data_IF_505996578778
#
_entry.id   IF_505996578778
#
_cell.length_a   1.000
_cell.length_b   1.000
_cell.length_c   1.000
_cell.angle_alpha   90.00
_cell.angle_beta   90.00
_cell.angle_gamma   90.00
#
_symmetry.space_group_name_H-M   'P 1'
#
loop_
_entity.id
_entity.type
_entity.pdbx_description
1 polymer ?
#
# COMPACT_ATOMS: atom_id res chain seq x y z
N UNK A 1 13.01 1.38 -14.03
CA UNK A 1 11.63 2.46 -14.25
C UNK A 1 12.59 3.51 -14.61
N UNK A 2 12.24 4.76 -15.37
CA UNK A 2 13.16 5.96 -15.60
C UNK A 2 11.95 6.85 -15.56
N UNK A 3 12.40 8.06 -14.70
CA UNK A 3 11.24 8.99 -14.92
C UNK A 3 11.55 10.21 -15.30
N UNK A 4 11.15 11.02 -16.07
CA UNK A 4 11.31 12.12 -16.67
C UNK A 4 10.05 13.49 -16.01
N UNK A 5 10.32 14.56 -16.85
CA UNK A 5 10.02 15.70 -16.47
C UNK A 5 9.91 16.32 -17.88
N UNK A 6 8.41 16.03 -18.59
CA UNK A 6 8.19 17.07 -19.56
C UNK A 6 7.62 18.28 -19.04
N UNK A 7 7.24 19.39 -19.86
CA UNK A 7 7.04 20.75 -19.71
C UNK A 7 5.62 20.86 -19.30
N UNK A 8 4.44 19.71 -19.83
CA UNK A 8 3.40 19.19 -19.37
C UNK A 8 2.77 18.17 -18.69
N UNK A 9 3.78 17.34 -18.78
CA UNK A 9 3.79 15.85 -18.17
C UNK A 9 5.05 14.79 -16.83
N UNK A 10 4.35 14.42 -16.25
CA UNK A 10 5.41 13.21 -15.62
C UNK A 10 5.41 12.02 -16.26
N UNK A 11 6.20 11.73 -16.86
CA UNK A 11 6.49 10.35 -17.69
C UNK A 11 7.31 9.44 -16.76
N UNK A 12 6.59 8.07 -16.42
CA UNK A 12 7.70 6.98 -16.32
C UNK A 12 7.40 6.06 -17.46
N UNK A 13 9.00 5.87 -17.74
CA UNK A 13 8.93 5.37 -18.30
C UNK A 13 9.66 3.51 -18.34
N UNK A 14 9.69 1.73 -18.95
CA UNK A 14 10.10 0.78 -19.24
C UNK A 14 10.59 0.77 -20.33
N UNK A 15 11.05 -0.78 -20.76
CA UNK A 15 11.56 -0.81 -21.98
C UNK A 15 10.52 -1.70 -22.83
N UNK A 16 8.90 -1.38 -22.07
CA UNK A 16 8.06 -1.93 -22.71
C UNK A 16 7.01 -0.79 -23.14
N UNK A 17 6.55 -0.46 -21.69
CA UNK A 17 5.15 0.43 -21.68
C UNK A 17 5.86 1.63 -21.08
N UNK A 18 4.78 3.13 -21.30
CA UNK A 18 4.84 4.09 -20.55
C UNK A 18 3.61 4.65 -20.07
N UNK A 19 4.15 5.01 -18.66
CA UNK A 19 2.87 6.05 -17.89
C UNK A 19 3.08 7.33 -17.65
N UNK A 20 1.62 8.00 -18.19
CA UNK A 20 1.93 9.82 -18.37
C UNK A 20 1.15 9.99 -17.30
N UNK A 21 1.38 11.22 -16.70
CA UNK A 21 0.62 12.18 -15.90
C UNK A 21 1.00 13.55 -16.28
N UNK A 22 -0.56 14.09 -16.87
CA UNK A 22 -0.77 15.10 -17.83
C UNK A 22 -1.10 16.18 -16.40
N UNK A 23 0.03 17.32 -16.61
CA UNK A 23 0.10 18.31 -15.24
C UNK A 23 -0.83 19.26 -15.12
N UNK A 24 -1.94 19.62 -16.81
CA UNK A 24 -2.44 20.45 -16.74
C UNK A 24 -4.09 20.17 -16.92
N UNK A 25 -4.68 18.82 -17.21
CA UNK A 25 -5.55 18.11 -16.69
C UNK A 25 -5.67 17.49 -15.81
N UNK A 26 -4.56 16.95 -15.44
CA UNK A 26 -4.71 16.27 -14.10
C UNK A 26 -5.24 14.73 -14.39
N UNK A 27 -5.26 14.35 -15.70
CA UNK A 27 -5.65 12.63 -15.85
C UNK A 27 -4.13 11.87 -16.34
N UNK A 28 -4.59 10.55 -15.83
CA UNK A 28 -3.65 9.47 -15.88
C UNK A 28 -3.73 8.70 -16.98
N UNK A 29 -2.24 8.13 -17.89
CA UNK A 29 -3.25 7.16 -19.06
C UNK A 29 -1.61 6.75 -19.19
N UNK A 30 -1.53 5.42 -20.21
CA UNK A 30 -0.32 4.48 -19.96
C UNK A 30 -0.48 4.31 -21.76
N UNK A 31 0.78 4.20 -22.40
CA UNK A 31 0.90 3.59 -23.85
C UNK A 31 2.15 2.54 -24.23
N UNK A 32 1.73 1.74 -25.12
CA UNK A 32 1.95 0.55 -25.00
C UNK A 32 3.45 0.14 -25.84
N UNK A 33 4.25 1.49 -26.15
CA UNK A 33 5.00 2.00 -26.95
C UNK A 33 6.30 2.40 -26.29
N UNK A 34 7.03 1.54 -25.90
CA UNK A 34 8.77 2.38 -25.17
C UNK A 34 8.64 3.66 -25.75
N UNK A 35 9.20 5.07 -25.34
CA UNK A 35 9.47 6.16 -25.74
C UNK A 35 10.77 6.27 -26.60
N UNK A 36 10.61 5.57 -27.74
CA UNK A 36 12.27 6.21 -28.93
C UNK A 36 12.43 7.56 -29.02
N UNK A 37 13.79 7.66 -29.22
CA UNK A 37 13.88 9.30 -29.08
C UNK A 37 13.22 9.80 -30.08
N UNK A 38 12.09 9.15 -31.40
CA UNK A 38 11.45 9.91 -32.46
C UNK A 38 10.16 10.33 -31.61
N UNK A 39 9.54 9.42 -30.39
CA UNK A 39 8.02 10.01 -29.27
C UNK A 39 8.63 10.86 -28.55
N UNK A 40 9.52 11.22 -28.27
CA UNK A 40 10.09 12.66 -27.08
C UNK A 40 9.74 13.93 -28.73
N UNK A 41 9.33 13.49 -29.68
CA UNK A 41 9.22 15.13 -30.35
C UNK A 41 8.40 15.05 -31.06
N UNK A 42 7.12 13.81 -30.05
CA UNK A 42 5.66 14.42 -29.57
C UNK A 42 5.35 15.39 -29.32
N UNK A 43 4.18 16.27 -29.52
CA UNK A 43 3.99 17.84 -29.04
C UNK A 43 3.51 17.73 -27.18
N UNK A 44 3.66 16.58 -26.35
CA UNK A 44 3.79 16.60 -25.81
C UNK A 44 4.78 16.34 -24.81
N UNK A 45 5.44 15.44 -24.94
CA UNK A 45 7.04 15.40 -24.66
C UNK A 45 8.49 16.18 -25.02
N UNK A 46 8.04 17.10 -25.58
CA UNK A 46 9.32 18.07 -25.73
C UNK A 46 10.08 18.64 -24.75
N UNK A 47 11.14 18.26 -24.90
CA UNK A 47 11.92 18.70 -23.96
C UNK A 47 11.90 17.86 -22.35
N UNK A 48 11.39 16.48 -22.66
CA UNK A 48 11.34 15.35 -21.50
C UNK A 48 12.98 15.56 -20.98
N UNK A 49 13.25 16.18 -19.57
CA UNK A 49 14.42 16.08 -18.54
C UNK A 49 14.82 14.51 -18.07
N UNK A 50 15.68 13.76 -17.79
CA UNK A 50 15.34 12.55 -17.17
C UNK A 50 15.23 13.18 -15.81
N UNK A 51 14.96 12.53 -14.45
CA UNK A 51 14.90 12.93 -13.40
C UNK A 51 15.32 11.72 -11.86
N UNK A 52 14.86 10.82 -12.61
CA UNK A 52 15.54 9.77 -11.21
C UNK A 52 15.36 8.30 -11.74
N UNK A 53 16.03 7.34 -11.54
CA UNK A 53 15.69 5.65 -11.26
C UNK A 53 14.51 5.36 -10.65
N UNK A 54 13.55 4.78 -10.81
CA UNK A 54 12.66 4.64 -9.81
C UNK A 54 12.02 2.71 -9.85
N UNK A 55 11.42 2.58 -8.77
CA UNK A 55 11.46 0.70 -8.79
C UNK A 55 10.02 0.40 -9.14
N UNK A 56 8.62 1.57 -8.94
CA UNK A 56 7.42 1.71 -8.77
C UNK A 56 7.02 2.77 -8.38
N UNK A 57 5.12 2.46 -8.77
CA UNK A 57 4.61 4.00 -8.39
C UNK A 57 3.71 3.43 -7.01
N UNK A 58 4.03 4.13 -6.38
CA UNK A 58 2.40 4.03 -4.64
C UNK A 58 1.47 4.62 -4.87
N UNK A 59 1.45 6.00 -5.27
CA UNK A 59 0.21 6.65 -6.06
C UNK A 59 0.00 8.39 -5.59
N UNK A 60 -0.94 8.41 -5.75
CA UNK A 60 -1.36 9.95 -5.62
C UNK A 60 -2.13 10.26 -4.28
N UNK A 61 -1.14 11.42 -3.76
CA UNK A 61 -2.03 11.95 -2.27
C UNK A 61 -2.67 13.47 -2.54
N UNK A 62 -3.40 13.77 -2.27
CA UNK A 62 -4.05 15.13 -2.03
C UNK A 62 -3.59 15.40 -0.40
N UNK A 63 -2.64 16.51 0.59
CA UNK A 63 -2.06 16.52 1.74
C UNK A 63 -3.79 17.54 2.43
N UNK A 64 -3.79 18.70 1.21
CA UNK A 64 -4.80 19.47 2.31
C UNK A 64 -5.76 19.81 1.04
N UNK A 65 -7.32 19.88 1.95
CA UNK A 65 -8.33 19.84 1.62
C UNK A 65 -8.28 21.24 0.15
N UNK A 66 -8.02 21.12 -0.83
CA UNK A 66 -8.28 22.00 -2.12
C UNK A 66 -6.60 22.53 -1.69
N UNK A 67 -5.21 21.92 -1.67
CA UNK A 67 -4.06 21.70 -2.12
C UNK A 67 -3.42 21.43 -3.58
N UNK A 68 -2.47 21.23 -3.34
CA UNK A 68 -1.56 20.12 -4.50
C UNK A 68 -1.76 18.84 -4.41
N UNK A 69 -1.84 18.41 -5.58
CA UNK A 69 -1.59 16.68 -5.88
C UNK A 69 -0.40 16.53 -6.15
N UNK A 70 -0.03 15.18 -5.45
CA UNK A 70 1.60 14.49 -5.34
C UNK A 70 1.62 13.21 -5.73
N UNK A 71 2.50 13.52 -6.36
CA UNK A 71 3.08 11.89 -7.02
C UNK A 71 4.09 11.24 -5.88
N UNK A 72 3.43 9.85 -5.98
CA UNK A 72 4.47 9.25 -4.97
C UNK A 72 5.33 7.84 -5.39
N UNK A 73 6.41 7.86 -5.86
CA UNK A 73 7.06 6.85 -6.61
C UNK A 73 8.23 6.03 -5.24
N UNK A 74 8.43 4.85 -5.80
CA UNK A 74 9.51 3.95 -4.90
C UNK A 74 10.83 4.30 -5.39
N UNK A 75 11.22 5.31 -4.61
CA UNK A 75 13.19 5.89 -5.40
C UNK A 75 13.73 4.54 -5.20
N UNK A 76 14.08 4.12 -4.01
CA UNK A 76 14.78 2.60 -3.49
C UNK A 76 14.02 1.94 -2.91
N UNK A 77 14.73 0.67 -2.99
CA UNK A 77 14.01 -0.37 -2.41
C UNK A 77 15.37 -1.66 -1.86
N UNK A 78 14.86 -2.24 -0.75
CA UNK A 78 15.96 -3.73 -0.63
C UNK A 78 15.24 -4.70 -1.19
N UNK A 79 16.07 -5.68 -1.39
CA UNK A 79 15.54 -7.28 -1.92
C UNK A 79 15.98 -7.86 -0.71
N UNK A 80 14.41 -8.44 0.00
CA UNK A 80 14.65 -8.65 1.61
C UNK A 80 15.24 -10.08 1.51
N UNK A 81 14.19 -10.67 0.25
CA UNK A 81 14.38 -12.33 0.21
C UNK A 81 13.79 -12.34 -0.99
N UNK A 82 14.12 -14.03 -1.60
CA UNK A 82 13.34 -14.93 -3.08
C UNK A 82 12.31 -15.74 -2.03
N UNK A 83 11.28 -15.78 -2.31
CA UNK A 83 10.64 -17.00 -1.59
C UNK A 83 10.00 -18.43 -2.91
N UNK A 84 9.29 -19.24 -2.88
CA UNK A 84 8.94 -20.44 -3.59
C UNK A 84 8.73 -19.81 -4.86
N UNK A 85 8.82 -20.24 -6.28
CA UNK A 85 9.04 -19.98 -7.95
C UNK A 85 9.29 -18.62 -7.76
N UNK A 86 10.59 -17.94 -7.25
CA UNK A 86 11.32 -17.11 -7.85
C UNK A 86 10.63 -15.83 -7.76
N UNK A 87 9.67 -15.59 -6.87
CA UNK A 87 8.74 -14.48 -6.49
C UNK A 87 10.31 -13.45 -5.02
N UNK A 88 10.10 -12.61 -5.82
CA UNK A 88 11.15 -11.58 -4.44
C UNK A 88 10.31 -10.61 -3.83
N UNK A 89 10.74 -10.78 -2.88
CA UNK A 89 10.10 -9.86 -1.84
C UNK A 89 10.83 -8.68 -1.55
N UNK A 90 10.57 -7.17 -1.98
CA UNK A 90 10.86 -6.08 -1.45
C UNK A 90 10.32 -5.38 -0.69
N UNK A 91 11.27 -4.24 0.46
CA UNK A 91 11.10 -3.59 0.92
C UNK A 91 11.14 -1.95 0.41
N UNK A 92 10.36 -1.23 0.85
CA UNK A 92 10.65 0.13 0.27
C UNK A 92 11.60 0.65 1.33
N UNK A 93 12.73 1.68 0.96
CA UNK A 93 13.54 2.50 1.71
C UNK A 93 13.80 3.92 1.72
N UNK A 94 13.38 4.00 0.54
CA UNK A 94 13.37 5.47 0.34
C UNK A 94 12.41 5.72 -0.99
N UNK A 95 11.29 6.72 -0.67
CA UNK A 95 10.12 7.64 -1.50
C UNK A 95 10.81 8.50 -2.15
N UNK A 96 10.31 8.79 -3.46
CA UNK A 96 10.63 10.12 -4.12
C UNK A 96 8.94 10.78 -4.40
N UNK A 97 8.73 11.97 -4.45
CA UNK A 97 7.48 12.96 -4.18
C UNK A 97 7.63 13.67 -5.00
N UNK A 98 6.92 13.90 -5.95
CA UNK A 98 6.56 15.01 -7.06
C UNK A 98 5.30 15.90 -6.82
N UNK A 99 5.53 17.15 -7.35
CA UNK A 99 4.22 17.86 -7.53
C UNK A 99 3.40 17.10 -8.83
N UNK A 100 2.13 16.75 -9.07
CA UNK A 100 1.60 16.62 -9.82
C UNK A 100 1.22 18.13 -10.91
N UNK A 101 0.49 18.71 -9.87
CA UNK A 101 0.53 20.06 -10.16
C UNK A 101 0.86 20.95 -11.45
N UNK A 102 0.64 21.42 -11.89
CA UNK A 102 1.60 22.72 -12.39
C UNK A 102 1.60 23.66 -11.61
N UNK A 103 2.66 23.29 -10.83
CA UNK A 103 3.30 24.81 -10.08
C UNK A 103 4.55 25.19 -10.74
N UNK A 104 3.90 26.51 -11.58
CA UNK A 104 4.55 27.40 -12.11
C UNK A 104 5.67 28.00 -10.93
N UNK A 105 6.77 28.12 -10.91
CA UNK A 105 7.93 28.04 -10.50
C UNK A 105 7.82 29.81 -9.91
N UNK A 106 6.38 30.78 -10.70
CA UNK A 106 6.38 32.35 -10.39
C UNK A 106 5.41 32.40 -9.39
N UNK A 107 4.73 31.19 -9.08
CA UNK A 107 3.40 31.35 -8.18
C UNK A 107 3.72 30.89 -6.90
N UNK A 108 4.80 30.67 -6.82
CA UNK A 108 5.48 30.63 -5.11
C UNK A 108 5.40 31.67 -4.59
N UNK A 109 5.28 32.83 -5.24
CA UNK A 109 5.06 34.58 -4.69
C UNK A 109 4.30 34.88 -3.88
N UNK A 110 3.08 34.19 -3.85
CA UNK A 110 1.66 34.66 -3.09
C UNK A 110 1.93 34.54 -1.92
N UNK A 111 1.05 35.10 -0.68
CA UNK A 111 1.53 34.87 0.38
C UNK A 111 0.46 34.06 0.95
N UNK A 112 -0.30 33.10 0.27
CA UNK A 112 -1.49 32.14 0.31
C UNK A 112 -0.89 30.93 0.27
N UNK A 113 -0.07 30.85 -0.83
CA UNK A 113 0.79 29.65 -1.22
C UNK A 113 1.80 29.08 -0.09
N UNK A 114 2.46 30.48 0.35
CA UNK A 114 3.69 30.31 1.13
C UNK A 114 3.36 29.38 2.51
N UNK A 115 2.30 29.24 3.11
CA UNK A 115 1.49 28.50 4.53
C UNK A 115 1.32 27.52 4.17
N UNK A 116 0.21 27.10 3.20
CA UNK A 116 -0.08 25.78 2.73
C UNK A 116 0.90 25.03 2.46
N UNK A 117 2.03 25.72 1.04
CA UNK A 117 3.14 24.79 0.64
C UNK A 117 3.98 24.78 1.89
N UNK A 118 4.33 25.41 3.18
CA UNK A 118 5.14 25.22 4.03
C UNK A 118 4.76 24.29 4.79
N UNK A 119 3.42 23.55 5.47
CA UNK A 119 2.81 22.61 5.92
C UNK A 119 2.58 21.33 5.21
N UNK A 120 2.47 21.30 4.20
CA UNK A 120 2.97 20.49 2.97
C UNK A 120 4.12 19.84 2.74
N UNK A 121 4.68 20.57 2.97
CA UNK A 121 5.99 20.64 2.51
C UNK A 121 6.75 19.51 3.88
N UNK A 122 6.39 20.24 5.18
CA UNK A 122 6.73 19.66 6.01
C UNK A 122 6.09 17.77 6.48
N UNK A 123 4.56 17.82 5.89
CA UNK A 123 3.98 16.60 5.60
C UNK A 123 4.74 15.94 4.59
N UNK A 124 5.29 16.15 3.53
CA UNK A 124 6.29 15.68 2.80
C UNK A 124 7.13 15.08 3.20
N UNK A 125 8.32 16.26 4.06
CA UNK A 125 9.10 15.68 4.89
C UNK A 125 9.25 14.18 5.82
N UNK A 126 8.22 14.56 6.55
CA UNK A 126 7.29 13.88 7.58
C UNK A 126 7.06 12.24 6.82
N UNK A 127 6.57 12.46 6.05
CA UNK A 127 6.34 11.24 4.79
C UNK A 127 7.64 10.40 4.12
N UNK A 128 8.50 11.26 3.88
CA UNK A 128 9.77 10.86 3.65
C UNK A 128 10.80 10.14 5.00
N UNK A 129 10.66 10.50 6.03
CA UNK A 129 11.04 10.22 7.70
C UNK A 129 10.31 8.58 7.35
N UNK A 130 9.18 8.63 7.48
CA UNK A 130 8.22 8.18 7.97
C UNK A 130 8.52 6.24 7.06
N UNK A 131 9.04 6.82 5.60
CA UNK A 131 9.38 5.45 5.06
C UNK A 131 10.71 5.16 5.00
N UNK A 132 11.35 5.94 5.09
CA UNK A 132 13.15 5.86 5.51
C UNK A 132 13.09 4.94 6.99
N UNK A 133 12.36 5.57 8.24
CA UNK A 133 12.87 5.47 9.62
C UNK A 133 11.91 3.98 10.11
N UNK A 134 10.47 3.81 9.59
CA UNK A 134 9.97 2.13 9.91
C UNK A 134 10.13 1.31 9.20
N UNK A 135 11.09 1.52 7.93
CA UNK A 135 10.95 0.04 6.95
C UNK A 135 9.87 -0.66 6.90
N UNK A 136 8.66 -0.53 7.11
CA UNK A 136 7.64 -1.04 7.10
C UNK A 136 6.67 -1.43 5.92
N UNK A 137 7.33 -0.83 4.89
CA UNK A 137 6.29 -1.19 3.90
C UNK A 137 6.78 -2.23 2.81
N UNK A 138 5.71 -2.91 2.22
CA UNK A 138 6.75 -4.36 1.30
C UNK A 138 6.10 -4.53 0.43
N UNK A 139 6.60 -5.14 -0.55
CA UNK A 139 5.96 -5.83 -2.11
C UNK A 139 6.29 -6.76 -2.60
N UNK A 140 5.77 -7.44 -3.50
CA UNK A 140 5.90 -8.15 -4.27
C UNK A 140 5.46 -7.91 -5.69
N UNK A 141 6.12 -7.84 -7.03
CA UNK A 141 5.88 -7.49 -8.18
C UNK A 141 4.64 -9.09 -8.82
N UNK A 142 4.95 -9.86 -8.39
CA UNK A 142 4.63 -11.58 -8.68
C UNK A 142 3.76 -12.48 -8.27
N UNK A 143 3.78 -11.65 -6.41
CA UNK A 143 3.60 -12.28 -5.05
C UNK A 143 2.58 -11.53 -4.66
N UNK A 144 0.92 -12.03 -3.93
CA UNK A 144 0.30 -11.34 -3.09
C UNK A 144 0.51 -11.34 -2.05
N UNK A 145 1.16 -10.44 -1.05
CA UNK A 145 1.62 -10.36 0.00
C UNK A 145 0.14 -9.98 1.38
N UNK A 146 -0.83 -9.52 0.62
CA UNK A 146 -2.04 -9.17 1.28
C UNK A 146 -3.03 -10.51 1.78
N UNK A 147 -2.57 -11.40 1.32
CA UNK A 147 -3.28 -12.58 1.61
C UNK A 147 -2.17 -13.63 2.36
N UNK A 148 -3.22 -14.05 3.44
CA UNK A 148 -2.49 -15.63 3.74
C UNK A 148 -2.40 -16.96 2.78
N UNK A 149 -1.18 -17.35 2.92
CA UNK A 149 -1.03 -18.60 1.96
C UNK A 149 -2.97 -19.35 1.82
N UNK A 150 -3.18 -19.91 3.05
CA UNK A 150 -4.63 -20.74 3.39
C UNK A 150 -5.77 -19.62 2.12
N UNK A 151 -6.08 -18.52 1.95
CA UNK A 151 -6.44 -17.64 1.33
C UNK A 151 -6.26 -17.26 -0.08
N UNK A 152 -4.67 -17.50 -0.24
CA UNK A 152 -4.25 -17.70 -1.41
C UNK A 152 -4.25 -19.05 -2.60
N UNK A 153 -4.92 -20.18 -1.83
CA UNK A 153 -5.16 -21.13 -2.73
C UNK A 153 -6.81 -21.30 -3.12
N UNK A 154 -7.01 -20.78 -2.89
CA UNK A 154 -8.57 -20.64 -3.53
C UNK A 154 -8.57 -19.23 -4.54
N UNK A 155 -7.74 -18.75 -4.55
CA UNK A 155 -7.81 -17.32 -5.91
C UNK A 155 -7.09 -17.88 -7.20
N UNK A 156 -7.90 -17.30 -8.25
CA UNK A 156 -7.65 -18.10 -9.52
C UNK A 156 -6.37 -17.04 -9.58
N UNK A 157 -5.31 -17.55 -10.18
CA UNK A 157 -3.90 -16.94 -10.72
C UNK A 157 -4.45 -16.07 -11.74
N UNK A 158 -5.11 -16.26 -12.96
CA UNK A 158 -5.04 -15.69 -13.97
C UNK A 158 -5.56 -14.04 -13.85
N UNK A 159 -6.40 -13.81 -12.56
CA UNK A 159 -6.98 -12.35 -12.37
C UNK A 159 -5.66 -11.72 -11.64
N UNK A 160 -5.67 -10.71 -12.32
CA UNK A 160 -4.68 -9.62 -12.11
C UNK A 160 -4.56 -9.40 -10.24
N UNK A 161 -2.90 -9.15 -9.78
CA UNK A 161 -2.66 -8.96 -8.17
C UNK A 161 -3.80 -8.21 -7.54
N UNK A 162 -3.42 -6.93 -8.08
CA UNK A 162 -4.56 -5.75 -7.50
C UNK A 162 -6.23 -6.25 -7.19
N UNK A 163 -6.25 -6.65 -8.25
CA UNK A 163 -7.92 -7.72 -8.15
C UNK A 163 -8.49 -8.51 -7.02
N UNK A 164 -6.90 -9.25 -6.51
CA UNK A 164 -7.22 -10.54 -5.85
C UNK A 164 -6.65 -10.18 -4.28
N UNK A 165 -6.04 -8.96 -4.35
CA UNK A 165 -5.32 -8.50 -3.44
C UNK A 165 -6.54 -8.36 -1.89
N UNK A 166 -6.04 -8.94 -0.93
CA UNK A 166 -7.49 -8.56 0.24
C UNK A 166 -7.35 -6.57 0.86
N UNK A 167 -8.11 -6.47 0.53
CA UNK A 167 -8.13 -5.02 0.55
C UNK A 167 -8.35 -4.04 1.84
N UNK A 168 -8.33 -5.20 2.99
CA UNK A 168 -7.39 -4.51 4.30
C UNK A 168 -6.37 -4.75 4.40
N UNK A 169 -5.13 -5.03 3.44
CA UNK A 169 -3.86 -5.19 4.13
C UNK A 169 -3.16 -4.40 2.58
N UNK A 170 -3.92 -4.20 1.33
CA UNK A 170 -3.78 -3.72 0.08
C UNK A 170 -3.58 -1.86 0.92
N UNK A 171 -2.67 -1.49 1.49
CA UNK A 171 -2.41 -0.31 2.08
C UNK A 171 -2.51 1.42 1.11
N UNK A 172 -1.86 1.10 0.02
CA UNK A 172 -2.06 1.79 -1.08
C UNK A 172 -3.23 2.18 -1.97
N UNK A 173 -4.16 1.35 -1.68
CA UNK A 173 -5.33 1.36 -2.56
C UNK A 173 -5.97 2.61 -2.99
N UNK A 174 -6.24 3.46 -1.63
CA UNK A 174 -6.96 4.91 -2.01
C UNK A 174 -5.91 5.86 -2.91
N UNK A 175 -4.71 5.50 -2.60
CA UNK A 175 -3.71 6.22 -3.44
C UNK A 175 -3.56 5.86 -4.98
N UNK A 176 -4.42 4.71 -5.10
CA UNK A 176 -4.72 4.36 -7.18
C UNK A 176 -5.61 4.46 -7.27
N UNK A 177 -7.12 4.59 -6.51
CA UNK A 177 -7.91 4.50 -7.15
C UNK A 177 -8.49 5.21 -8.60
N UNK A 178 -7.67 6.39 -9.33
CA UNK A 178 -8.03 6.72 -10.56
C UNK A 178 -7.27 5.64 -11.57
N UNK A 179 -6.38 4.78 -11.51
CA UNK A 179 -5.69 3.81 -11.82
C UNK A 179 -6.80 1.96 -11.88
N UNK A 180 -7.22 2.30 -10.34
CA UNK A 180 -8.17 1.06 -10.77
C UNK A 180 -9.57 1.04 -11.19
N UNK A 181 -10.12 2.70 -11.39
CA UNK A 181 -11.16 2.90 -11.58
C UNK A 181 -11.34 3.02 -13.41
N UNK A 182 -10.31 3.16 -13.81
CA UNK A 182 -9.72 3.02 -15.27
C UNK A 182 -9.26 1.64 -15.76
N UNK A 183 -8.51 0.95 -14.87
CA UNK A 183 -8.19 -0.62 -14.92
C UNK A 183 -9.98 -1.25 -15.24
N UNK A 184 -10.77 -0.97 -14.63
CA UNK A 184 -11.95 -1.83 -13.81
C UNK A 184 -12.91 -1.39 -15.71
N UNK A 185 -12.76 -0.27 -16.43
CA UNK A 185 -13.09 0.49 -17.55
C UNK A 185 -12.24 -0.19 -18.57
N UNK A 186 -11.03 -1.23 -18.65
CA UNK A 186 -10.09 -2.22 -19.33
C UNK A 186 -9.61 -0.50 -20.05
N UNK A 187 -8.86 0.26 -19.51
CA UNK A 187 -8.50 1.51 -20.42
C UNK A 187 -7.22 1.58 -19.97
N UNK A 188 -6.63 0.66 -19.23
CA UNK A 188 -5.23 1.06 -18.42
C UNK A 188 -4.16 -0.29 -18.04
N UNK A 189 -3.19 -0.32 -17.89
CA UNK A 189 -2.20 -1.52 -17.75
C UNK A 189 -2.05 -1.35 -16.55
N UNK A 190 -2.42 -2.29 -16.37
CA UNK A 190 -2.41 -2.97 -14.67
C UNK A 190 -1.00 -3.02 -13.89
N UNK A 191 -0.71 -2.98 -14.53
CA UNK A 191 0.98 -3.52 -14.36
C UNK A 191 1.42 -2.33 -13.63
N UNK A 192 1.33 -1.42 -13.40
CA UNK A 192 1.43 -0.04 -12.69
C UNK A 192 0.60 -0.31 -11.53
N UNK A 193 -0.64 -1.16 -10.98
CA UNK A 193 -1.37 -0.74 -9.69
C UNK A 193 -0.80 -1.88 -8.91
N UNK A 194 0.30 -1.75 -7.57
CA UNK A 194 1.20 -2.30 -6.96
C UNK A 194 0.64 -2.77 -5.68
N UNK A 195 0.36 -3.27 -5.26
CA UNK A 195 -0.29 -3.58 -3.99
C UNK A 195 0.98 -3.68 -2.81
N UNK A 196 0.82 -2.37 -1.89
CA UNK A 196 1.92 -2.64 -0.78
C UNK A 196 1.46 -3.09 0.37
N UNK A 197 1.67 -3.60 1.42
CA UNK A 197 2.00 -3.98 2.71
C UNK A 197 2.04 -3.06 3.29
N UNK A 198 1.52 -2.78 4.96
CA UNK A 198 2.29 -1.95 6.06
C UNK A 198 2.73 -2.99 6.98
N UNK A 199 3.61 -3.52 7.81
CA UNK A 199 3.81 -4.10 8.54
C UNK A 199 5.36 -4.69 8.83
N UNK A 200 5.14 -6.01 8.41
CA UNK A 200 6.98 -6.60 8.79
C UNK A 200 6.78 -7.90 8.03
N UNK A 201 8.34 -8.15 7.04
CA UNK A 201 8.62 -9.51 6.09
C UNK A 201 9.63 -9.73 6.79
N UNK A 202 10.22 -11.20 7.18
CA UNK A 202 11.33 -11.60 7.01
C UNK A 202 10.96 -13.29 6.68
N UNK A 203 11.99 -13.55 6.55
CA UNK A 203 12.51 -15.13 5.53
C UNK A 203 14.00 -15.62 6.74
N UNK A 204 13.90 -16.82 7.46
CA UNK A 204 15.18 -17.32 7.59
C UNK A 204 14.92 -18.88 7.30
N UNK A 205 16.30 -18.92 6.83
CA UNK A 205 16.49 -20.58 7.33
C UNK A 205 16.94 -21.55 7.83
N UNK A 206 16.41 -22.38 8.47
CA UNK A 206 17.35 -23.40 9.47
C UNK A 206 16.93 -25.03 9.26
N UNK A 207 17.94 -25.45 9.85
CA UNK A 207 17.78 -26.99 9.71
C UNK A 207 17.52 -27.46 11.34
N UNK A 208 16.24 -28.52 10.99
CA UNK A 208 15.42 -29.00 11.62
C UNK A 208 15.87 -30.51 12.75
N UNK A 209 16.91 -30.97 11.85
CA UNK A 209 17.98 -32.00 12.05
C UNK A 209 19.11 -31.78 10.87
N UNK A 210 20.13 -32.45 10.85
CA UNK A 210 21.36 -33.16 10.26
C UNK A 210 21.14 -32.77 8.74
N UNK A 211 19.75 -33.57 8.31
CA UNK A 211 19.61 -33.54 7.15
C UNK A 211 18.30 -33.07 6.52
N UNK A 212 17.90 -32.21 7.27
CA UNK A 212 16.52 -31.79 7.08
C UNK A 212 16.34 -29.53 7.19
N UNK A 213 16.51 -29.01 6.12
CA UNK A 213 16.80 -27.50 6.03
C UNK A 213 15.17 -27.35 5.73
N UNK A 214 14.76 -26.43 6.87
CA UNK A 214 13.86 -25.81 6.94
C UNK A 214 13.38 -24.25 6.36
N UNK A 215 12.50 -23.39 6.15
CA UNK A 215 12.20 -22.18 6.00
C UNK A 215 11.31 -21.59 7.24
N UNK A 216 11.32 -20.46 7.70
CA UNK A 216 10.10 -20.03 8.63
C UNK A 216 10.05 -18.72 7.63
N UNK A 217 8.70 -18.24 7.40
CA UNK A 217 8.38 -16.68 6.95
C UNK A 217 7.22 -15.99 7.83
N UNK A 218 8.10 -15.37 8.28
CA UNK A 218 7.24 -14.37 9.47
C UNK A 218 6.79 -13.04 8.67
N UNK A 219 5.09 -13.29 8.20
CA UNK A 219 4.62 -12.27 7.35
C UNK A 219 3.69 -11.29 8.67
N UNK A 220 3.65 -9.96 8.58
CA UNK A 220 2.80 -9.36 9.22
C UNK A 220 2.34 -8.18 8.62
N UNK A 221 0.75 -7.95 8.80
CA UNK A 221 0.00 -7.01 7.69
C UNK A 221 -0.87 -6.41 8.79
N UNK A 222 -0.87 -5.18 8.78
CA UNK A 222 -1.57 -4.34 9.20
C UNK A 222 -3.08 -3.52 8.37
N UNK A 223 -4.00 -3.61 8.85
CA UNK A 223 -5.01 -3.21 8.39
C UNK A 223 -5.26 -1.76 8.35
N UNK A 224 -5.32 -1.56 6.97
CA UNK A 224 -5.57 0.08 6.53
C UNK A 224 -6.71 0.87 6.99
N UNK A 225 -7.64 0.19 7.09
CA UNK A 225 -9.14 0.52 7.96
C UNK A 225 -8.98 1.01 8.87
N UNK A 226 -9.65 1.69 9.81
CA UNK A 226 -9.65 2.16 11.23
C UNK A 226 -8.16 2.47 11.86
N UNK A 227 -7.08 2.76 10.84
CA UNK A 227 -5.75 2.85 11.08
C UNK A 227 -5.65 4.26 11.99
N UNK A 228 -5.01 4.34 13.20
CA UNK A 228 -4.73 5.51 13.86
C UNK A 228 -3.97 5.53 15.07
N UNK A 229 -3.87 6.98 15.49
CA UNK A 229 -3.13 6.69 17.02
C UNK A 229 -4.07 6.11 18.12
N UNK A 230 -3.50 5.61 18.96
CA UNK A 230 -3.88 4.35 20.20
C UNK A 230 -4.77 5.58 20.81
N UNK A 231 -4.82 6.67 21.28
CA UNK A 231 -5.74 7.63 21.84
C UNK A 231 -7.09 8.10 21.13
N UNK A 232 -6.67 7.89 19.71
CA UNK A 232 -7.60 8.48 19.14
C UNK A 232 -8.82 7.63 18.60
N UNK A 233 -7.94 6.51 17.82
CA UNK A 233 -8.90 5.28 17.04
C UNK A 233 -9.13 4.23 18.17
N UNK A 234 -10.14 3.85 18.96
CA UNK A 234 -10.57 2.36 19.45
C UNK A 234 -11.50 1.56 19.22
N UNK A 235 -11.41 0.41 19.63
CA UNK A 235 -13.03 -0.01 19.21
C UNK A 235 -12.95 -0.27 17.79
N UNK A 236 -14.47 -0.59 17.49
CA UNK A 236 -14.98 -1.24 16.11
C UNK A 236 -15.64 0.06 15.35
N UNK A 237 -15.46 0.61 14.21
CA UNK A 237 -16.34 1.02 13.85
C UNK A 237 -18.15 1.23 12.67
N UNK A 238 -18.91 1.65 12.69
CA UNK A 238 -19.94 1.26 11.44
C UNK A 238 -20.06 0.45 11.03
N UNK A 239 -18.79 0.32 10.03
CA UNK A 239 -19.02 -0.77 9.12
C UNK A 239 -17.78 -2.11 9.51
N UNK A 240 -17.82 -1.97 10.82
CA UNK A 240 -17.29 -3.55 11.47
C UNK A 240 -15.72 -3.48 11.62
N UNK A 241 -14.91 -2.69 11.54
CA UNK A 241 -13.32 -2.76 11.07
C UNK A 241 -13.07 -2.53 12.88
N UNK A 242 -12.08 -3.15 13.25
CA UNK A 242 -11.48 -3.01 14.72
C UNK A 242 -10.14 -1.81 14.38
N UNK A 243 -9.88 -1.17 15.24
CA UNK A 243 -8.83 -0.40 15.05
C UNK A 243 -7.35 -1.41 15.46
N UNK A 244 -6.38 -0.96 14.61
CA UNK A 244 -5.28 -1.15 14.84
C UNK A 244 -5.10 -3.36 14.82
N UNK A 245 -6.19 -3.37 13.61
CA UNK A 245 -6.37 -4.93 13.40
C UNK A 245 -4.80 -4.98 12.52
N UNK A 246 -4.63 -6.57 12.74
CA UNK A 246 -2.92 -7.02 12.26
C UNK A 246 -3.13 -8.35 12.16
N UNK A 247 -2.98 -9.11 11.10
CA UNK A 247 -2.70 -10.20 10.32
C UNK A 247 -1.60 -10.72 10.74
N UNK A 248 -0.44 -11.50 11.70
CA UNK A 248 0.81 -12.17 12.05
C UNK A 248 0.43 -13.38 11.15
N UNK A 249 1.19 -14.06 10.15
CA UNK A 249 1.13 -15.28 9.59
C UNK A 249 2.79 -15.47 9.57
N UNK A 250 2.70 -16.95 10.49
CA UNK A 250 3.93 -17.98 10.41
C UNK A 250 3.81 -19.20 8.87
N UNK A 251 4.58 -18.82 8.33
CA UNK A 251 4.79 -19.90 7.45
C UNK A 251 6.11 -20.86 7.42
N UNK A 252 5.98 -22.22 7.89
CA UNK A 252 6.91 -23.09 7.93
C UNK A 252 7.22 -23.71 6.63
N UNK A 253 7.94 -24.28 6.20
CA UNK A 253 8.24 -25.54 5.21
C UNK A 253 9.50 -26.02 5.50
N UNK A 254 8.72 -27.43 5.24
CA UNK A 254 10.21 -28.28 5.56
C UNK A 254 9.83 -29.42 4.58
N UNK A 255 11.11 -29.83 3.72
CA UNK A 255 10.56 -30.22 2.48
C UNK A 255 9.50 -29.60 1.24
N UNK A 256 8.48 -30.78 1.13
CA UNK A 256 7.46 -30.72 0.40
C UNK A 256 6.38 -29.57 1.20
N UNK A 257 6.18 -29.63 2.17
CA UNK A 257 5.46 -29.31 2.82
C UNK A 257 5.38 -27.94 3.84
N UNK A 258 4.31 -27.52 3.90
CA UNK A 258 4.01 -26.32 3.77
C UNK A 258 2.87 -26.08 4.98
N UNK A 259 3.59 -25.36 6.15
CA UNK A 259 2.37 -24.95 6.77
C UNK A 259 2.30 -23.79 7.05
N UNK A 260 0.78 -22.83 7.29
CA UNK A 260 0.43 -21.71 7.92
C UNK A 260 -0.37 -21.79 8.95
N UNK A 261 0.49 -20.77 9.69
CA UNK A 261 -0.33 -20.76 10.94
C UNK A 261 -0.35 -19.16 11.30
N UNK A 262 -2.42 -18.48 11.28
CA UNK A 262 -2.43 -16.94 11.42
C UNK A 262 -2.78 -16.48 12.63
N UNK A 263 -2.32 -15.44 13.25
CA UNK A 263 -2.35 -14.88 14.59
C UNK A 263 -3.42 -13.39 14.43
N UNK A 264 -3.97 -12.95 14.96
CA UNK A 264 -5.00 -11.44 14.86
C UNK A 264 -4.48 -11.42 15.85
N UNK A 265 -4.80 -9.41 15.82
CA UNK A 265 -4.19 -8.60 16.76
C UNK A 265 -5.08 -7.29 16.81
N UNK A 266 -5.79 -7.27 17.41
CA UNK A 266 -6.64 -5.61 17.44
C UNK A 266 -7.35 -5.50 18.61
N UNK A 267 -7.94 -4.05 17.99
CA UNK A 267 -8.91 -3.37 19.72
C UNK A 267 -9.92 -4.08 19.45
N UNK A 268 -10.74 -4.54 20.83
CA UNK A 268 -11.75 -5.10 20.83
C UNK A 268 -12.95 -4.80 20.58
N UNK A 269 -13.49 -5.32 20.12
CA UNK A 269 -14.50 -5.41 18.83
C UNK A 269 -15.93 -4.99 20.09
N UNK A 270 -15.46 -3.89 20.18
CA UNK A 270 -16.87 -2.62 20.85
C UNK A 270 -16.66 -1.33 20.60
N UNK A 271 -17.75 -0.51 20.67
CA UNK A 271 -17.80 0.95 20.73
C UNK A 271 -17.40 1.17 22.04
N UNK A 272 -15.95 1.52 21.87
CA UNK A 272 -15.43 1.93 23.31
C UNK A 272 -14.31 3.07 22.63
N UNK A 273 -14.46 4.01 23.91
CA UNK A 273 -13.26 5.23 24.42
C UNK A 273 -12.63 5.39 25.42
N UNK A 274 -11.22 5.68 25.20
CA UNK A 274 -10.38 5.90 26.70
C UNK A 274 -10.29 7.54 26.61
N UNK A 275 -10.88 8.45 26.62
CA UNK A 275 -10.80 9.81 27.46
C UNK A 275 -10.44 10.25 28.07
N UNK A 276 -8.88 11.26 27.82
CA UNK A 276 -7.99 11.92 28.62
C UNK A 276 -6.93 12.01 28.82
N UNK A 277 -6.45 12.69 29.09
CA UNK A 277 -4.32 12.96 29.10
C UNK A 277 -3.86 12.44 30.72
N UNK A 278 -4.70 11.64 31.06
CA UNK A 278 -3.97 11.55 32.54
C UNK A 278 -3.39 10.26 32.31
N UNK A 279 -2.31 9.62 33.34
CA UNK A 279 -1.62 8.02 32.93
C UNK A 279 -3.16 7.18 33.16
N UNK A 280 -3.32 6.21 31.99
CA UNK A 280 -4.54 5.28 32.39
C UNK A 280 -5.78 6.08 32.88
N UNK A 281 -6.46 6.43 31.91
CA UNK A 281 -7.68 6.71 32.03
C UNK A 281 -8.81 5.91 31.90
N UNK A 282 -10.00 5.58 32.50
CA UNK A 282 -10.73 4.72 32.60
C UNK A 282 -11.18 4.11 31.08
N UNK A 283 -11.07 3.09 30.60
CA UNK A 283 -12.34 2.80 29.58
C UNK A 283 -13.63 3.41 29.49
N UNK A 284 -14.19 3.80 28.83
CA UNK A 284 -15.76 3.68 28.23
C UNK A 284 -16.45 2.77 27.43
N UNK A 285 -17.46 2.51 27.71
CA UNK A 285 -18.02 1.48 26.84
C UNK A 285 -19.26 2.39 26.50
N UNK A 286 -19.69 2.71 25.23
CA UNK A 286 -20.64 3.09 24.93
C UNK A 286 -21.78 2.34 24.26
N UNK A 287 -22.62 2.07 25.49
CA UNK A 287 -23.82 0.89 25.37
C UNK A 287 -24.51 1.12 24.77
N UNK A 288 -24.99 2.46 24.27
CA UNK A 288 -25.84 3.33 23.11
C UNK A 288 -25.75 2.60 22.00
N UNK A 289 -24.66 2.27 21.27
CA UNK A 289 -24.34 1.91 20.00
C UNK A 289 -23.95 0.05 20.05
N UNK A 290 -24.45 -0.62 21.56
CA UNK A 290 -24.73 -2.24 21.79
C UNK A 290 -26.10 -2.60 20.80
N UNK A 291 -26.16 -3.04 19.70
CA UNK A 291 -27.39 -3.70 19.43
C UNK A 291 -27.52 -4.83 19.69
N UNK A 292 -27.81 -5.94 20.08
CA UNK A 292 -27.47 -7.42 20.58
C UNK A 292 -27.56 -8.03 18.78
N UNK A 293 -28.15 -7.31 17.74
CA UNK A 293 -27.82 -8.03 16.41
C UNK A 293 -26.75 -7.88 15.89
N UNK A 294 -25.58 -6.51 16.10
CA UNK A 294 -24.69 -6.09 15.68
C UNK A 294 -23.44 -7.24 16.84
N UNK A 295 -23.59 -7.24 17.86
CA UNK A 295 -22.61 -8.38 18.60
C UNK A 295 -22.62 -9.93 17.82
N UNK A 296 -23.41 -10.85 17.72
CA UNK A 296 -23.24 -11.61 16.64
C UNK A 296 -22.92 -11.29 15.43
N UNK A 297 -23.43 -10.42 14.44
CA UNK A 297 -22.61 -10.06 13.33
C UNK A 297 -21.18 -9.99 13.30
N UNK A 298 -20.07 -9.13 15.00
CA UNK A 298 -19.25 -9.56 15.16
C UNK A 298 -18.19 -10.15 15.21
N UNK A 299 -19.04 -11.64 15.90
CA UNK A 299 -18.75 -12.91 16.43
C UNK A 299 -18.73 -13.36 14.91
N UNK A 300 -19.62 -13.59 14.26
CA UNK A 300 -19.51 -13.66 12.97
C UNK A 300 -18.21 -13.13 11.66
N UNK A 301 -18.35 -11.97 11.68
CA UNK A 301 -17.36 -11.18 11.01
C UNK A 301 -16.05 -12.34 11.77
N UNK A 302 -16.02 -12.15 12.39
CA UNK A 302 -14.27 -12.56 13.20
C UNK A 302 -14.35 -13.75 12.94
N UNK A 303 -15.35 -14.64 13.13
CA UNK A 303 -15.44 -16.09 12.50
C UNK A 303 -15.34 -16.66 11.06
N UNK A 304 -16.37 -16.27 10.40
CA UNK A 304 -15.96 -16.21 8.81
C UNK A 304 -14.50 -15.91 8.37
N UNK A 305 -13.45 -14.96 9.27
CA UNK A 305 -12.33 -14.60 9.20
C UNK A 305 -11.27 -15.77 9.32
N UNK A 306 -11.85 -16.37 10.18
CA UNK A 306 -10.76 -17.43 11.06
C UNK A 306 -11.31 -19.05 10.70
N UNK A 307 -12.05 -18.88 10.36
CA UNK A 307 -12.29 -20.28 9.23
C UNK A 307 -13.16 -20.15 8.45
N UNK A 308 -12.07 -20.65 7.65
CA UNK A 308 -12.65 -21.43 5.87
C UNK A 308 -12.96 -23.35 6.62
N UNK A 309 -13.95 -23.40 7.23
CA UNK A 309 -14.44 -25.16 7.42
C UNK A 309 -13.75 -25.43 5.69
N UNK A 310 -12.90 -26.11 6.03
CA UNK A 310 -12.35 -27.57 4.92
C UNK A 310 -12.58 -28.15 6.25
N UNK A 311 -13.99 -29.08 6.63
CA UNK A 311 -13.74 -30.49 6.54
C UNK A 311 -12.29 -31.18 5.80
N UNK A 312 -12.37 -31.61 6.76
CA UNK A 312 -10.55 -32.70 6.55
C UNK A 312 -11.63 -33.92 5.61
#
# INVERSE_FOLDING_TARGET
>A
MKLYKAKDSWIVTTEEHSLWFNRRSLSVYTKPEPISKEILLDSSAWDASFVSDIHGYIGQIQIVKDGFHWLIFIKNQEMVCVIQNGHEIYRVTDILVQPFDNIDEESIGRANVTTNNKYESKCIEELHLWYQETQCFYYSRTYDLTNTIQRALDQDETIPLWKRADERFFWNRQMLNEFIEQADKKHFDTRWIQPIIMGYFNKCHFQVNHDTDAQLILISRRNRYRAGVRMHCRGIDEDGNVANYVETEQILRIGSNIMSFVMIRGSAPFYWSQPGIRYRPPPKIDRSKLNQHEERSLLDALQSRTITDHSC
#
